data_IF_892207759367
#
_entry.id   IF_892207759367
#
_cell.length_a   1.000
_cell.length_b   1.000
_cell.length_c   1.000
_cell.angle_alpha   90.00
_cell.angle_beta   90.00
_cell.angle_gamma   90.00
#
_symmetry.space_group_name_H-M   'P 1'
#
loop_
_entity.id
_entity.type
_entity.pdbx_description
1 polymer ?
#
# COMPACT_ATOMS: atom_id res chain seq x y z
N UNK A 1 19.27 5.87 -46.80
CA UNK A 1 18.94 6.86 -45.78
C UNK A 1 18.14 6.47 -45.52
N UNK A 2 17.71 5.31 -44.02
CA UNK A 2 16.39 5.25 -43.57
C UNK A 2 16.73 6.29 -42.59
N UNK A 3 15.86 7.30 -42.10
CA UNK A 3 15.97 8.00 -41.00
C UNK A 3 15.03 6.77 -39.72
N UNK A 4 15.77 6.45 -39.15
CA UNK A 4 15.18 5.83 -37.58
C UNK A 4 14.33 6.91 -37.06
N UNK A 5 13.14 6.55 -36.72
CA UNK A 5 12.16 6.93 -35.86
C UNK A 5 12.79 7.39 -34.42
N UNK A 6 13.62 8.17 -33.59
CA UNK A 6 14.22 8.18 -32.71
C UNK A 6 12.66 8.17 -31.84
N UNK A 7 12.39 7.08 -31.51
CA UNK A 7 11.11 6.97 -29.92
C UNK A 7 11.66 7.22 -28.44
N UNK A 8 11.14 8.45 -29.02
CA UNK A 8 11.10 9.69 -27.45
C UNK A 8 10.49 9.53 -27.36
N UNK A 9 10.73 8.42 -25.78
CA UNK A 9 9.52 7.67 -25.00
C UNK A 9 9.11 9.01 -24.20
N UNK A 10 7.39 8.90 -24.53
CA UNK A 10 6.66 9.36 -23.89
C UNK A 10 6.41 10.41 -22.60
N UNK A 11 6.32 11.23 -22.41
CA UNK A 11 6.97 11.84 -21.08
C UNK A 11 5.67 11.65 -20.26
N UNK A 12 5.50 10.82 -19.43
CA UNK A 12 4.58 10.78 -18.37
C UNK A 12 5.08 11.77 -16.90
N UNK A 13 3.83 13.00 -17.14
CA UNK A 13 3.98 13.64 -15.57
C UNK A 13 2.91 13.80 -15.12
N UNK A 14 3.09 14.04 -13.55
CA UNK A 14 2.20 13.59 -12.52
C UNK A 14 2.07 14.91 -11.35
N UNK A 15 1.26 15.72 -11.48
CA UNK A 15 1.72 16.89 -10.41
C UNK A 15 0.15 17.04 -9.35
N UNK A 16 0.78 17.15 -7.93
CA UNK A 16 0.05 16.76 -7.03
C UNK A 16 0.00 17.85 -5.82
N UNK A 17 -1.05 18.90 -5.68
CA UNK A 17 -1.30 19.81 -4.16
C UNK A 17 -0.81 19.20 -3.14
N UNK A 18 -0.45 20.32 -2.02
CA UNK A 18 -0.03 20.10 -1.10
C UNK A 18 -0.35 21.19 -0.02
N UNK A 19 -1.07 21.23 1.10
CA UNK A 19 -1.37 21.86 2.01
C UNK A 19 -0.30 23.06 2.42
N UNK A 20 -0.79 24.53 2.73
CA UNK A 20 -0.20 25.41 2.91
C UNK A 20 0.95 25.32 3.85
N UNK A 21 0.45 24.89 4.81
CA UNK A 21 0.89 24.49 6.46
C UNK A 21 2.01 23.26 6.31
N UNK A 22 2.30 22.94 5.24
CA UNK A 22 3.23 21.82 4.98
C UNK A 22 4.23 21.91 4.47
N UNK A 23 4.14 23.55 3.83
CA UNK A 23 5.41 23.78 2.38
C UNK A 23 7.07 24.36 3.36
N UNK A 24 6.82 24.52 4.37
CA UNK A 24 8.46 24.50 5.16
C UNK A 24 8.89 23.37 5.45
N UNK A 25 8.12 22.20 5.48
CA UNK A 25 8.83 20.67 5.97
C UNK A 25 9.16 20.33 4.59
N UNK A 26 8.09 20.66 3.92
CA UNK A 26 8.61 20.16 2.14
C UNK A 26 10.09 20.87 1.66
N UNK A 27 9.80 22.18 1.33
CA UNK A 27 11.01 22.42 1.22
C UNK A 27 12.39 21.95 1.92
N UNK A 28 12.20 21.99 3.46
CA UNK A 28 14.01 21.16 3.72
C UNK A 28 14.12 19.77 3.63
N UNK A 29 12.71 19.05 3.50
CA UNK A 29 12.78 17.75 2.95
C UNK A 29 12.66 17.22 1.32
N UNK A 30 12.81 18.01 0.98
CA UNK A 30 12.60 18.20 -0.95
C UNK A 30 13.80 17.16 -1.32
N UNK A 31 15.39 17.84 -0.81
CA UNK A 31 16.51 16.94 -0.95
C UNK A 31 16.33 15.81 -0.68
N UNK A 32 16.06 15.12 -0.09
CA UNK A 32 16.08 13.57 0.28
C UNK A 32 15.26 12.97 -0.74
N UNK A 33 14.21 13.56 -1.01
CA UNK A 33 13.04 12.85 -2.34
C UNK A 33 13.85 13.00 -3.56
N UNK A 34 14.31 13.88 -3.65
CA UNK A 34 15.12 14.25 -4.85
C UNK A 34 15.99 13.03 -5.00
N UNK A 35 16.89 12.72 -4.26
CA UNK A 35 17.79 11.98 -4.46
C UNK A 35 17.61 10.46 -4.29
N UNK A 36 16.52 10.18 -3.61
CA UNK A 36 15.88 9.01 -3.85
C UNK A 36 15.65 8.45 -5.42
N UNK A 37 14.77 9.73 -5.92
CA UNK A 37 13.80 9.39 -6.97
C UNK A 37 14.87 9.71 -8.17
N UNK A 38 15.88 10.19 -8.11
CA UNK A 38 17.28 10.36 -8.92
C UNK A 38 17.66 8.79 -9.08
N UNK A 39 17.71 8.36 -8.37
CA UNK A 39 18.39 6.55 -8.42
C UNK A 39 17.47 6.07 -9.25
N UNK A 40 16.01 6.46 -10.15
CA UNK A 40 15.42 5.36 -10.65
C UNK A 40 15.39 6.25 -12.19
N UNK A 41 15.84 7.27 -12.08
CA UNK A 41 15.42 8.58 -13.40
C UNK A 41 14.40 8.96 -13.31
N UNK A 42 13.64 9.25 -12.18
CA UNK A 42 12.32 10.10 -12.22
C UNK A 42 12.94 11.43 -11.73
N UNK A 43 12.26 12.29 -12.56
CA UNK A 43 12.67 14.19 -12.40
C UNK A 43 11.40 14.79 -11.09
N UNK A 44 11.78 15.27 -10.35
CA UNK A 44 10.81 15.78 -9.49
C UNK A 44 11.18 17.36 -9.46
N UNK A 45 10.00 18.54 -9.06
CA UNK A 45 10.03 19.58 -8.98
C UNK A 45 8.86 19.94 -7.78
N UNK A 46 9.42 20.79 -7.09
CA UNK A 46 8.34 21.18 -5.82
C UNK A 46 8.00 22.90 -6.64
N UNK A 47 7.01 23.11 -6.91
CA UNK A 47 6.29 24.70 -7.11
C UNK A 47 5.68 25.29 -5.95
N UNK A 48 6.63 26.23 -5.33
CA UNK A 48 6.14 26.91 -4.04
C UNK A 48 5.02 27.79 -4.63
N UNK A 49 4.48 28.79 -5.85
CA UNK A 49 3.49 29.10 -6.12
C UNK A 49 2.77 28.92 -6.17
N UNK A 50 2.10 27.55 -7.05
CA UNK A 50 1.39 27.05 -7.33
C UNK A 50 0.85 25.74 -6.15
N UNK A 51 1.53 26.02 -5.45
CA UNK A 51 1.87 24.68 -4.18
C UNK A 51 1.70 23.13 -4.73
N UNK A 52 2.28 22.96 -5.81
CA UNK A 52 2.19 21.76 -6.12
C UNK A 52 3.75 20.81 -6.39
N UNK A 53 3.70 19.38 -6.22
CA UNK A 53 4.99 18.57 -6.34
C UNK A 53 4.71 18.16 -7.89
N UNK A 54 5.73 18.19 -8.79
CA UNK A 54 5.37 17.73 -9.89
C UNK A 54 6.19 16.30 -9.83
N UNK A 55 6.42 15.10 -10.95
CA UNK A 55 7.40 14.18 -10.96
C UNK A 55 7.08 14.13 -12.41
N UNK A 56 7.84 13.45 -13.19
CA UNK A 56 8.33 13.06 -14.77
C UNK A 56 8.93 12.43 -14.87
N UNK A 57 8.92 11.52 -15.68
CA UNK A 57 9.48 10.32 -16.44
C UNK A 57 10.94 11.18 -17.43
N UNK A 58 11.66 10.37 -16.93
CA UNK A 58 12.69 11.13 -17.97
C UNK A 58 12.84 9.63 -19.52
N UNK A 59 13.93 9.81 -20.60
CA UNK A 59 14.31 9.15 -21.57
C UNK A 59 15.12 8.04 -19.81
N UNK A 60 15.73 8.01 -19.34
CA UNK A 60 16.71 7.65 -18.31
C UNK A 60 15.83 6.81 -17.19
N UNK A 61 14.36 6.61 -17.39
CA UNK A 61 13.80 5.59 -16.50
C UNK A 61 13.93 4.81 -17.07
N UNK A 62 14.51 3.49 -16.33
CA UNK A 62 14.62 1.89 -16.57
C UNK A 62 13.53 1.27 -16.34
N UNK A 63 12.86 1.53 -15.29
CA UNK A 63 11.14 0.68 -14.63
C UNK A 63 10.02 1.35 -15.01
N UNK A 64 8.84 1.28 -15.98
CA UNK A 64 8.11 2.23 -15.82
C UNK A 64 7.08 2.46 -14.46
N UNK A 65 7.06 1.07 -13.56
CA UNK A 65 6.58 1.10 -12.45
C UNK A 65 7.18 1.86 -11.70
N UNK A 66 8.15 1.96 -11.27
CA UNK A 66 8.94 3.20 -10.43
C UNK A 66 8.44 4.66 -10.64
N UNK A 67 7.58 5.35 -11.78
CA UNK A 67 6.27 6.40 -11.87
C UNK A 67 5.34 5.93 -11.38
N UNK A 68 4.66 4.65 -10.88
CA UNK A 68 3.37 4.59 -10.34
C UNK A 68 3.91 4.84 -9.02
N UNK A 69 5.03 3.97 -8.54
CA UNK A 69 5.30 4.29 -6.75
C UNK A 69 5.60 6.04 -7.15
N UNK A 70 6.32 6.50 -7.62
CA UNK A 70 6.61 8.15 -7.36
C UNK A 70 5.19 8.77 -7.46
N UNK A 71 4.23 7.98 -7.77
CA UNK A 71 2.79 8.89 -7.72
C UNK A 71 2.24 9.04 -6.09
N UNK A 72 2.62 7.30 -5.83
CA UNK A 72 2.05 7.24 -5.02
C UNK A 72 2.72 7.92 -3.40
N UNK A 73 4.08 8.18 -3.32
CA UNK A 73 5.25 8.89 -2.39
C UNK A 73 4.55 10.35 -2.71
N UNK A 74 4.27 11.00 -3.77
CA UNK A 74 3.28 11.89 -3.87
C UNK A 74 2.31 12.72 -2.87
N UNK A 75 1.04 11.29 -3.31
CA UNK A 75 0.08 11.30 -2.48
C UNK A 75 0.61 11.20 -1.13
N UNK A 76 1.39 10.56 -0.58
CA UNK A 76 1.33 10.48 0.61
C UNK A 76 1.96 11.34 1.44
N UNK A 77 2.89 12.59 0.67
CA UNK A 77 3.16 13.81 0.86
C UNK A 77 2.38 14.29 1.32
N UNK A 78 1.56 14.67 0.25
CA UNK A 78 0.03 15.70 0.52
C UNK A 78 -0.21 15.35 1.25
N UNK A 79 -0.09 13.67 2.28
CA UNK A 79 -1.66 13.68 3.14
C UNK A 79 -0.54 13.87 4.75
N UNK A 80 0.77 14.36 4.47
CA UNK A 80 1.29 14.66 6.00
C UNK A 80 2.14 13.21 6.74
N UNK A 81 2.45 12.40 5.28
CA UNK A 81 3.24 11.74 6.19
C UNK A 81 5.06 12.23 5.46
N UNK A 82 5.77 11.43 6.35
CA UNK A 82 7.02 12.21 6.56
C UNK A 82 7.96 11.82 5.44
N UNK A 83 9.04 12.18 5.03
CA UNK A 83 9.66 12.32 3.46
C UNK A 83 10.21 10.57 3.60
N UNK A 84 11.14 10.49 4.97
CA UNK A 84 11.70 9.59 5.33
C UNK A 84 10.94 7.95 5.69
N UNK A 85 10.33 8.48 5.74
CA UNK A 85 8.63 7.01 6.36
C UNK A 85 8.29 6.74 4.62
N UNK A 86 8.02 8.15 3.67
CA UNK A 86 7.50 7.70 2.91
C UNK A 86 8.35 7.36 1.39
N UNK A 87 9.40 7.78 1.61
CA UNK A 87 10.34 7.04 0.27
C UNK A 87 10.96 5.90 0.74
N UNK A 88 10.49 4.76 1.69
CA UNK A 88 9.85 3.31 2.02
C UNK A 88 9.05 2.82 1.00
N UNK A 89 8.09 3.33 0.29
CA UNK A 89 7.52 2.87 -0.53
C UNK A 89 8.70 2.54 -2.32
N UNK A 90 8.99 3.01 -2.36
CA UNK A 90 10.43 3.03 -3.34
C UNK A 90 10.77 1.37 -3.55
N UNK A 91 10.63 0.85 -2.64
CA UNK A 91 10.93 -0.49 -2.09
C UNK A 91 10.04 -1.55 -2.51
N UNK A 92 9.98 -2.81 -3.47
CA UNK A 92 9.28 -3.61 -4.09
C UNK A 92 7.97 -4.07 -2.74
N UNK A 93 8.29 -4.40 -1.66
CA UNK A 93 7.34 -5.63 -0.80
C UNK A 93 6.32 -4.32 -0.46
N UNK A 94 6.47 -2.69 -0.34
CA UNK A 94 5.75 -1.86 0.27
C UNK A 94 4.53 -1.02 -0.29
N UNK A 95 3.20 -1.14 -0.20
CA UNK A 95 2.12 -0.79 -1.13
C UNK A 95 1.63 0.35 0.01
N UNK A 96 0.81 1.25 -0.69
CA UNK A 96 0.14 2.40 0.02
C UNK A 96 -1.28 2.26 -0.16
N UNK A 97 -1.86 2.72 0.63
CA UNK A 97 -3.31 3.44 0.19
C UNK A 97 -4.05 4.42 0.85
N UNK A 98 -4.45 5.15 0.14
CA UNK A 98 -5.25 6.24 0.70
C UNK A 98 -6.36 6.03 0.76
N UNK A 99 -7.30 6.03 2.49
CA UNK A 99 -8.93 5.35 2.46
C UNK A 99 -8.96 7.14 2.86
N UNK A 100 -10.17 6.76 1.38
CA UNK A 100 -11.09 8.21 2.25
C UNK A 100 -12.48 7.76 2.92
N UNK A 101 -12.47 8.59 4.17
CA UNK A 101 -13.63 8.49 5.47
C UNK A 101 -14.65 8.90 5.24
N UNK A 102 -14.77 10.32 4.24
CA UNK A 102 -15.91 11.36 4.11
C UNK A 102 -16.97 10.66 4.02
N UNK A 103 -16.99 9.66 3.20
CA UNK A 103 -18.66 9.39 2.60
C UNK A 103 -18.90 8.17 3.48
N UNK A 104 -18.09 7.66 4.11
CA UNK A 104 -18.81 6.28 4.85
C UNK A 104 -19.85 6.93 6.06
N UNK A 105 -19.78 8.27 6.80
CA UNK A 105 -20.39 8.62 7.77
C UNK A 105 -21.31 9.94 6.83
N UNK A 106 -22.52 10.14 6.78
CA UNK A 106 -23.46 11.04 6.45
C UNK A 106 -23.51 11.98 7.67
N UNK A 107 -23.51 11.68 8.60
CA UNK A 107 -23.79 13.02 9.48
C UNK A 107 -22.22 13.26 10.74
N UNK A 108 -22.19 14.42 10.46
CA UNK A 108 -20.91 15.24 10.88
C UNK A 108 -20.97 14.81 12.27
N UNK A 109 -21.31 14.74 13.25
CA UNK A 109 -21.94 14.72 14.72
C UNK A 109 -21.03 13.37 15.13
N UNK A 110 -21.71 11.98 14.48
CA UNK A 110 -20.99 10.98 14.36
C UNK A 110 -19.72 10.67 13.80
N UNK A 111 -19.37 11.55 12.27
CA UNK A 111 -18.06 11.29 12.09
C UNK A 111 -16.99 11.62 13.19
N UNK A 112 -17.24 12.75 13.64
CA UNK A 112 -16.22 13.01 14.99
C UNK A 112 -15.89 12.01 15.90
N UNK A 113 -17.07 11.34 16.81
CA UNK A 113 -17.21 10.34 17.81
C UNK A 113 -16.43 9.40 17.08
N UNK A 114 -16.89 8.29 15.95
CA UNK A 114 -16.29 7.36 15.19
C UNK A 114 -14.65 7.55 15.09
N UNK A 115 -14.30 8.40 14.55
CA UNK A 115 -12.73 8.73 13.95
C UNK A 115 -12.16 8.98 15.27
N UNK A 116 -12.44 9.44 16.48
CA UNK A 116 -12.29 9.74 17.70
C UNK A 116 -11.87 8.07 18.38
N UNK A 117 -13.26 7.11 18.07
CA UNK A 117 -12.81 5.61 18.47
C UNK A 117 -11.68 4.77 17.56
N UNK A 118 -11.78 5.06 16.52
CA UNK A 118 -10.97 4.79 15.53
C UNK A 118 -9.20 5.33 16.30
N UNK A 119 -9.39 6.61 16.59
CA UNK A 119 -7.65 7.07 16.96
C UNK A 119 -7.63 6.34 18.33
N UNK A 120 -8.81 6.22 19.52
CA UNK A 120 -8.77 5.61 20.64
C UNK A 120 -8.04 6.80 21.55
N UNK A 121 -7.70 7.13 23.05
CA UNK A 121 -7.44 7.72 23.91
C UNK A 121 -5.68 7.56 23.30
N UNK A 122 -5.11 8.83 23.50
CA UNK A 122 -3.87 9.10 23.18
C UNK A 122 -3.19 8.51 21.80
N UNK A 123 -3.69 7.82 20.68
CA UNK A 123 -3.08 7.02 20.09
C UNK A 123 -3.48 5.67 20.22
N UNK A 124 -3.73 5.25 21.10
CA UNK A 124 -3.57 3.53 21.79
C UNK A 124 -4.14 3.12 20.52
N UNK A 125 -5.63 2.65 20.08
CA UNK A 125 -6.07 1.94 19.23
C UNK A 125 -4.84 1.92 17.82
N UNK A 126 -4.78 2.97 17.25
CA UNK A 126 -3.97 3.04 15.99
C UNK A 126 -2.80 2.62 16.15
N UNK A 127 -1.82 2.56 17.61
CA UNK A 127 -0.71 1.88 17.58
C UNK A 127 -1.10 0.65 17.69
N UNK A 128 -1.93 0.00 18.10
CA UNK A 128 -1.68 -1.24 18.20
C UNK A 128 -2.60 -2.02 17.38
N UNK A 129 -3.19 -1.07 16.36
CA UNK A 129 -3.07 -1.99 14.98
C UNK A 129 -1.79 -1.95 13.96
N UNK A 130 -0.99 -0.28 14.04
CA UNK A 130 0.11 -0.43 13.39
C UNK A 130 1.23 -1.77 13.85
N UNK A 131 1.21 -2.07 14.71
CA UNK A 131 1.76 -3.15 15.80
C UNK A 131 1.12 -4.95 15.34
N UNK A 132 0.01 -4.69 15.06
CA UNK A 132 -1.04 -6.12 14.68
C UNK A 132 -0.55 -5.65 13.03
N UNK A 133 -0.32 -5.35 12.58
CA UNK A 133 -0.55 -5.44 10.82
C UNK A 133 1.02 -5.14 10.28
N UNK A 134 1.46 -4.41 11.24
CA UNK A 134 2.93 -4.60 10.71
C UNK A 134 3.21 -2.88 9.57
N UNK A 135 1.90 -2.14 9.84
CA UNK A 135 1.33 -1.21 8.25
C UNK A 135 2.12 0.23 9.34
N UNK A 136 1.88 0.77 8.58
CA UNK A 136 2.26 2.20 9.15
C UNK A 136 1.13 3.09 9.06
N UNK A 137 0.58 4.18 9.75
CA UNK A 137 -0.91 4.04 9.46
C UNK A 137 -1.27 5.76 10.03
N UNK A 138 -1.63 6.99 9.29
CA UNK A 138 -1.69 8.41 9.73
C UNK A 138 -3.46 8.93 9.33
N UNK A 139 -3.67 9.51 10.30
CA UNK A 139 -5.11 9.75 10.16
C UNK A 139 -5.01 11.54 10.00
N UNK A 140 -5.38 11.84 8.89
CA UNK A 140 -5.15 13.16 8.96
C UNK A 140 -6.68 13.85 8.12
N UNK A 141 -7.54 14.21 9.12
CA UNK A 141 -8.66 15.14 8.49
C UNK A 141 -9.87 14.20 8.02
N UNK A 142 -10.14 14.27 6.63
CA UNK A 142 -11.01 13.36 5.78
C UNK A 142 -10.27 11.91 5.22
N UNK A 143 -9.14 11.55 5.32
CA UNK A 143 -8.77 10.74 4.92
C UNK A 143 -7.46 9.88 5.69
N UNK A 144 -7.37 8.20 5.48
CA UNK A 144 -6.23 7.38 6.54
C UNK A 144 -5.46 7.03 5.57
N UNK A 145 -4.08 7.84 5.75
CA UNK A 145 -3.09 6.82 4.38
C UNK A 145 -2.30 5.35 5.54
N UNK A 146 -2.17 4.74 4.82
CA UNK A 146 -1.70 3.31 5.21
C UNK A 146 -0.76 2.89 4.21
N UNK A 147 0.54 2.69 4.93
CA UNK A 147 2.13 2.28 3.98
C UNK A 147 2.58 0.58 4.70
N UNK A 148 2.41 -0.24 3.89
CA UNK A 148 2.87 -1.69 4.37
C UNK A 148 2.57 -2.59 3.53
N UNK A 149 2.45 -3.89 3.73
CA UNK A 149 2.41 -5.55 3.29
C UNK A 149 0.81 -5.26 2.23
N UNK A 150 0.64 -5.68 1.19
CA UNK A 150 -0.68 -5.97 0.73
C UNK A 150 -1.55 -6.75 1.10
N UNK A 151 -1.16 -7.43 2.35
CA UNK A 151 -2.23 -7.90 2.79
C UNK A 151 -2.61 -6.72 4.23
N UNK A 152 -1.70 -6.84 4.76
CA UNK A 152 -1.72 -5.49 6.02
C UNK A 152 -2.59 -4.66 5.55
N UNK A 153 -2.04 -3.84 4.03
CA UNK A 153 -2.75 -2.43 4.30
C UNK A 153 -4.52 -2.90 3.74
N UNK A 154 -4.76 -3.97 2.90
CA UNK A 154 -6.45 -4.52 2.93
C UNK A 154 -6.94 -4.92 4.59
N UNK A 155 -6.07 -5.07 5.22
CA UNK A 155 -6.35 -5.50 6.80
C UNK A 155 -7.38 -4.14 7.63
N UNK A 156 -5.85 -3.76 7.46
CA UNK A 156 -6.36 -1.99 7.73
C UNK A 156 -7.25 -1.02 7.66
N UNK A 157 -7.90 -1.81 6.49
CA UNK A 157 -8.80 -0.76 4.86
C UNK A 157 -10.20 -1.46 5.57
N UNK A 158 -10.29 -2.76 5.83
CA UNK A 158 -11.67 -3.33 6.20
C UNK A 158 -11.78 -2.85 7.97
N UNK A 159 -10.63 -2.78 8.47
CA UNK A 159 -10.60 -2.72 9.83
C UNK A 159 -11.71 -0.93 9.76
N UNK A 160 -10.74 -0.40 8.89
CA UNK A 160 -11.37 1.33 9.13
C UNK A 160 -12.75 1.75 8.41
N UNK A 161 -12.89 0.49 7.48
CA UNK A 161 -14.35 0.61 6.84
C UNK A 161 -15.34 0.35 8.11
N UNK A 162 -15.22 -1.08 8.57
CA UNK A 162 -15.91 -1.72 9.78
C UNK A 162 -16.24 -0.41 10.75
N UNK A 163 -15.19 -0.06 11.15
CA UNK A 163 -15.49 0.96 12.39
C UNK A 163 -15.80 2.32 11.90
N UNK A 164 -16.09 2.70 10.74
CA UNK A 164 -16.75 4.04 10.19
C UNK A 164 -17.94 3.73 9.82
N UNK A 165 -18.72 2.30 9.36
CA UNK A 165 -19.74 2.05 8.99
C UNK A 165 -20.77 1.51 10.40
N UNK A 166 -20.25 1.03 11.24
CA UNK A 166 -20.36 0.50 12.44
C UNK A 166 -21.90 1.26 13.15
N UNK A 167 -22.89 0.31 12.96
CA UNK A 167 -24.15 1.23 13.63
C UNK A 167 -24.89 0.58 14.81
N UNK A 168 -23.97 0.07 15.65
CA UNK A 168 -24.10 -0.20 16.88
C UNK A 168 -23.52 0.70 17.80
N UNK A 169 -24.27 0.94 19.10
CA UNK A 169 -23.42 1.30 20.17
C UNK A 169 -22.18 0.35 20.90
N UNK A 170 -21.43 0.52 20.85
CA UNK A 170 -20.29 -0.35 21.28
C UNK A 170 -20.13 -0.51 22.85
N UNK A 171 -20.03 -1.87 23.24
CA UNK A 171 -19.47 -1.96 24.02
C UNK A 171 -18.05 -2.52 24.08
N UNK A 172 -17.23 -2.37 24.63
CA UNK A 172 -15.81 -2.18 24.27
C UNK A 172 -15.07 -3.49 23.56
N UNK A 173 -15.85 -4.55 22.98
CA UNK A 173 -15.17 -5.71 22.78
C UNK A 173 -15.05 -6.16 21.12
N UNK A 174 -15.47 -5.18 20.34
CA UNK A 174 -15.48 -5.37 19.03
C UNK A 174 -14.61 -5.52 17.99
N UNK A 175 -13.41 -4.96 18.62
CA UNK A 175 -12.20 -4.57 17.63
C UNK A 175 -11.80 -5.92 18.14
N UNK A 176 -11.18 -6.20 18.87
CA UNK A 176 -10.60 -7.43 19.34
C UNK A 176 -11.11 -9.04 19.56
N UNK A 177 -12.50 -8.67 19.33
CA UNK A 177 -12.96 -9.97 18.55
C UNK A 177 -12.97 -10.06 16.94
N UNK A 178 -12.87 -9.09 16.69
CA UNK A 178 -12.46 -8.63 15.14
C UNK A 178 -11.09 -8.99 14.78
N UNK A 179 -10.42 -9.37 15.34
CA UNK A 179 -8.98 -8.95 14.97
C UNK A 179 -8.58 -10.98 15.17
N UNK A 180 -9.14 -11.28 16.56
CA UNK A 180 -8.97 -12.86 16.86
C UNK A 180 -9.41 -13.53 15.89
N UNK A 181 -10.52 -13.07 15.19
CA UNK A 181 -11.46 -13.68 14.25
C UNK A 181 -11.08 -13.61 12.82
N UNK A 182 -10.42 -12.35 12.69
CA UNK A 182 -8.96 -12.19 11.50
C UNK A 182 -7.75 -12.93 11.65
N UNK A 183 -7.44 -13.10 12.81
CA UNK A 183 -6.39 -14.10 13.35
C UNK A 183 -6.74 -15.60 12.97
N UNK A 184 -8.07 -16.18 13.29
CA UNK A 184 -8.48 -17.49 13.36
C UNK A 184 -8.53 -18.06 11.89
N UNK A 185 -9.22 -17.20 11.24
CA UNK A 185 -9.10 -17.28 9.89
C UNK A 185 -7.36 -17.45 9.03
N UNK A 186 -6.69 -16.90 8.98
CA UNK A 186 -5.02 -17.15 8.67
C UNK A 186 -4.69 -18.68 8.89
N UNK A 187 -4.65 -18.96 10.51
CA UNK A 187 -4.93 -20.10 11.00
C UNK A 187 -5.64 -20.93 9.74
N UNK A 188 -6.81 -21.28 9.70
CA UNK A 188 -6.97 -21.88 8.80
C UNK A 188 -6.83 -21.80 7.55
N UNK A 189 -6.55 -20.73 7.08
CA UNK A 189 -6.23 -20.81 5.58
C UNK A 189 -5.08 -21.36 5.38
N UNK A 190 -4.15 -21.39 6.58
CA UNK A 190 -2.51 -22.11 6.52
C UNK A 190 -2.98 -23.61 6.98
N UNK A 191 -3.82 -24.03 7.77
CA UNK A 191 -4.22 -25.42 8.02
C UNK A 191 -4.53 -25.93 6.39
N UNK A 192 -6.14 -25.28 5.79
CA UNK A 192 -6.43 -25.39 4.92
C UNK A 192 -5.51 -25.81 3.63
N UNK A 193 -4.32 -24.56 3.40
CA UNK A 193 -3.10 -25.04 2.32
C UNK A 193 -2.35 -26.22 3.21
N UNK A 194 -1.82 -26.06 4.26
CA UNK A 194 -1.08 -27.16 4.31
C UNK A 194 -1.87 -28.69 3.91
N UNK A 195 -3.51 -29.07 4.18
CA UNK A 195 -4.32 -30.04 4.18
C UNK A 195 -4.00 -30.57 2.74
N UNK A 196 -4.20 -29.38 1.87
CA UNK A 196 -4.14 -28.85 0.31
C UNK A 196 -2.97 -30.20 -0.01
N UNK A 197 -1.37 -29.17 0.43
CA UNK A 197 -0.14 -29.45 0.14
C UNK A 197 -0.24 -31.46 0.08
N UNK A 198 -0.54 -31.81 1.71
CA UNK A 198 -0.51 -33.08 1.87
C UNK A 198 -1.37 -34.22 1.06
N UNK A 199 -2.26 -33.76 0.66
CA UNK A 199 -3.36 -34.31 -0.14
C UNK A 199 -2.87 -34.59 -1.21
N UNK A 200 -2.10 -33.43 -2.29
CA UNK A 200 -1.32 -33.40 -3.41
C UNK A 200 0.19 -34.18 -3.39
N UNK A 201 0.42 -34.65 -2.29
CA UNK A 201 1.44 -35.17 -1.67
C UNK A 201 0.86 -36.86 -1.62
N UNK A 202 -0.21 -37.10 -1.07
CA UNK A 202 -0.68 -38.01 -1.61
C UNK A 202 -0.84 -38.51 -2.47
N UNK A 203 -1.58 -37.58 -3.21
CA UNK A 203 -2.06 -38.15 -4.82
C UNK A 203 -1.05 -38.08 -5.84
N UNK A 204 0.14 -37.63 -5.38
CA UNK A 204 1.19 -38.22 -6.07
C UNK A 204 1.81 -36.89 -7.45
N UNK A 205 0.79 -35.76 -7.18
CA UNK A 205 1.11 -34.79 -7.75
C UNK A 205 2.51 -33.92 -7.92
N UNK A 206 3.00 -33.79 -6.49
CA UNK A 206 4.40 -33.30 -5.69
C UNK A 206 5.07 -33.82 -5.14
N UNK A 207 6.18 -33.92 -5.95
CA UNK A 207 7.43 -34.41 -5.00
C UNK A 207 7.93 -33.32 -4.68
N UNK A 208 8.27 -33.16 -3.19
CA UNK A 208 8.65 -32.05 -2.56
C UNK A 208 10.70 -33.17 -2.54
N UNK A 209 11.09 -32.53 -3.00
CA UNK A 209 12.60 -32.87 -3.03
C UNK A 209 13.42 -31.47 -2.10
N UNK A 210 13.34 -32.52 -0.73
CA UNK A 210 14.35 -31.88 0.31
C UNK A 210 15.47 -31.15 -0.02
N UNK A 211 15.43 -29.93 -0.22
CA UNK A 211 16.62 -29.20 0.43
C UNK A 211 16.17 -27.35 0.44
N UNK A 212 16.14 -26.69 1.08
CA UNK A 212 16.00 -24.91 1.24
C UNK A 212 15.02 -24.03 0.73
N UNK A 213 15.35 -23.05 1.18
CA UNK A 213 13.56 -22.28 1.54
C UNK A 213 12.53 -22.34 0.00
N UNK A 214 11.53 -21.70 0.23
CA UNK A 214 10.24 -21.55 -0.71
C UNK A 214 10.71 -20.15 -1.61
N UNK A 215 11.29 -20.44 -2.86
CA UNK A 215 11.47 -19.78 -4.31
C UNK A 215 11.06 -20.63 -5.23
N UNK A 216 9.40 -19.75 -4.83
CA UNK A 216 8.38 -20.63 -5.55
C UNK A 216 8.82 -20.45 -7.22
N UNK A 217 9.39 -21.42 -8.18
CA UNK A 217 9.61 -21.06 -9.34
C UNK A 217 8.81 -22.06 -10.20
N UNK A 218 7.88 -21.63 -10.47
CA UNK A 218 7.01 -22.83 -11.11
C UNK A 218 7.42 -22.77 -12.73
N UNK A 219 7.97 -24.27 -12.72
CA UNK A 219 8.21 -24.83 -14.33
C UNK A 219 7.15 -25.74 -14.72
N UNK A 220 6.33 -25.22 -15.88
CA UNK A 220 5.16 -25.52 -16.15
C UNK A 220 5.67 -26.24 -17.32
N UNK A 221 5.67 -27.71 -17.19
CA UNK A 221 6.04 -28.81 -18.23
C UNK A 221 4.98 -28.60 -19.05
N UNK A 222 4.80 -28.88 -20.31
CA UNK A 222 4.25 -28.57 -21.22
C UNK A 222 3.27 -30.09 -21.60
N UNK A 223 2.05 -29.87 -21.09
CA UNK A 223 1.04 -31.02 -21.41
C UNK A 223 0.69 -30.80 -22.90
N UNK A 224 1.37 -32.10 -23.76
CA UNK A 224 0.67 -32.27 -24.92
C UNK A 224 -0.71 -33.22 -24.92
N UNK A 225 -1.73 -32.36 -25.70
CA UNK A 225 -3.11 -33.31 -25.49
C UNK A 225 -3.11 -34.28 -26.80
N UNK A 226 -4.05 -35.28 -26.86
CA UNK A 226 -3.89 -36.18 -28.05
C UNK A 226 -4.92 -35.64 -28.23
N UNK A 227 -4.81 -35.97 -30.01
CA UNK A 227 -5.86 -35.48 -30.74
C UNK A 227 -7.12 -36.48 -30.94
N UNK A 228 -8.31 -36.65 -31.27
CA UNK A 228 -9.21 -37.85 -31.41
C UNK A 228 -9.25 -37.99 -32.51
N UNK A 229 -9.52 -38.59 -33.01
CA UNK A 229 -9.78 -39.63 -34.51
C UNK A 229 -11.58 -39.13 -35.17
#
# INVERSE_FOLDING_TARGET
>A
MASEADATPEICSFSRLYPPHREKYLQEAWFIVESALSEYGIDCELNLVERCMIVSTTAKTRDPYMFVKAKDLLRLLARSVSAPQAIKILKDDMYSEIINIRHLVPKKKRYVERRQQLLGPNSSNLKTLEDVTGCYIRVQGKTVAVMGSSRGVNKVRLAVEKCMNDKGKQEDNSLEEFYESQKLLEEKEEEDAMEFLLLAQKLGVVTIKDTDPPTFSLSIASMQFPQPS
#
